data_IF_313785582282
#
_entry.id   IF_313785582282
#
_cell.length_a   1.000
_cell.length_b   1.000
_cell.length_c   1.000
_cell.angle_alpha   90.00
_cell.angle_beta   90.00
_cell.angle_gamma   90.00
#
_symmetry.space_group_name_H-M   'P 1'
#
loop_
_entity.id
_entity.type
_entity.pdbx_description
1 polymer ?
#
# COMPACT_ATOMS: atom_id res chain seq x y z
N UNK A 1 23.53 32.42 -17.48
CA UNK A 1 22.08 32.09 -16.77
C UNK A 1 22.46 30.76 -16.16
N UNK A 2 22.52 31.13 -14.61
CA UNK A 2 22.24 30.51 -13.78
C UNK A 2 21.22 29.45 -13.63
N UNK A 3 21.63 28.23 -14.14
CA UNK A 3 20.29 27.44 -13.79
C UNK A 3 20.36 27.03 -12.28
N UNK A 4 18.97 27.57 -11.72
CA UNK A 4 18.79 27.11 -10.17
C UNK A 4 18.74 25.52 -10.13
N UNK A 5 19.77 24.81 -9.49
CA UNK A 5 19.84 23.44 -9.89
C UNK A 5 19.17 23.15 -8.46
N UNK A 6 17.84 22.75 -9.29
CA UNK A 6 16.87 22.12 -7.72
C UNK A 6 17.69 21.10 -6.78
N UNK A 7 17.54 20.92 -5.81
CA UNK A 7 18.61 20.21 -4.93
C UNK A 7 17.52 19.14 -5.19
N UNK A 8 16.84 18.23 -6.40
CA UNK A 8 16.34 17.38 -5.98
C UNK A 8 16.79 15.82 -6.14
N UNK A 9 16.85 14.74 -5.70
CA UNK A 9 17.56 13.57 -5.61
C UNK A 9 17.58 12.81 -6.74
N UNK A 10 18.57 12.00 -7.53
CA UNK A 10 17.89 11.29 -9.04
C UNK A 10 17.37 10.26 -8.32
N UNK A 11 16.86 9.84 -9.34
CA UNK A 11 15.48 9.03 -9.45
C UNK A 11 16.64 7.40 -9.59
N UNK A 12 15.84 6.37 -9.01
CA UNK A 12 16.35 5.24 -8.77
C UNK A 12 16.82 4.86 -10.08
N UNK A 13 16.01 4.85 -11.05
CA UNK A 13 16.56 4.12 -12.74
C UNK A 13 17.79 4.69 -13.13
N UNK A 14 17.74 6.29 -12.80
CA UNK A 14 18.83 7.27 -13.08
C UNK A 14 19.97 5.88 -12.41
N UNK A 15 20.09 6.06 -11.39
CA UNK A 15 21.29 5.83 -10.56
C UNK A 15 21.61 4.28 -11.42
N UNK A 16 20.36 3.14 -11.28
CA UNK A 16 20.50 2.08 -11.97
C UNK A 16 21.18 2.20 -13.58
N UNK A 17 20.99 2.76 -14.35
CA UNK A 17 21.59 3.57 -15.49
C UNK A 17 22.67 3.66 -15.72
N UNK A 18 23.00 4.11 -14.77
CA UNK A 18 24.68 4.92 -14.62
C UNK A 18 25.59 3.65 -14.36
N UNK A 19 25.06 3.13 -13.15
CA UNK A 19 25.60 1.63 -12.81
C UNK A 19 25.60 0.58 -14.01
N UNK A 20 24.75 0.41 -14.61
CA UNK A 20 24.72 -0.01 -15.83
C UNK A 20 26.21 0.13 -17.23
N UNK A 21 25.89 1.44 -17.15
CA UNK A 21 26.90 2.05 -17.86
C UNK A 21 28.52 2.13 -17.50
N UNK A 22 28.28 2.37 -16.48
CA UNK A 22 29.63 2.07 -15.64
C UNK A 22 30.07 0.52 -15.53
N UNK A 23 30.03 -0.07 -15.50
CA UNK A 23 30.13 -1.99 -14.93
C UNK A 23 29.90 -2.80 -16.47
N UNK A 24 28.67 -2.44 -17.56
CA UNK A 24 28.66 -3.41 -18.74
C UNK A 24 29.53 -2.62 -19.79
N UNK A 25 29.09 -1.59 -19.59
CA UNK A 25 30.04 -0.39 -21.12
C UNK A 25 31.21 0.21 -20.71
N UNK A 26 31.92 0.27 -19.56
CA UNK A 26 33.03 0.62 -19.52
C UNK A 26 33.57 1.81 -19.19
N UNK A 27 32.89 2.59 -18.96
CA UNK A 27 32.73 4.02 -19.27
C UNK A 27 33.42 4.50 -17.49
N UNK A 28 33.79 5.48 -18.49
CA UNK A 28 34.74 6.50 -17.31
C UNK A 28 34.01 7.34 -15.98
N UNK A 29 34.26 7.54 -14.91
CA UNK A 29 33.46 8.43 -14.37
C UNK A 29 33.52 10.02 -14.60
N UNK A 30 34.11 10.38 -15.08
CA UNK A 30 34.21 11.52 -16.07
C UNK A 30 33.56 11.70 -17.37
N UNK A 31 33.58 10.28 -17.93
CA UNK A 31 32.40 10.23 -19.29
C UNK A 31 30.95 10.25 -18.51
N UNK A 32 30.61 9.69 -17.52
CA UNK A 32 28.85 9.68 -16.70
C UNK A 32 29.14 11.17 -16.01
N UNK A 33 30.06 11.54 -15.31
CA UNK A 33 29.48 13.31 -14.96
C UNK A 33 29.04 13.83 -15.95
N UNK A 34 29.38 14.11 -17.29
CA UNK A 34 28.95 14.61 -18.62
C UNK A 34 27.52 14.28 -18.68
N UNK A 35 27.56 12.32 -19.31
CA UNK A 35 25.50 12.39 -19.73
C UNK A 35 24.78 12.55 -18.33
N UNK A 36 25.22 12.25 -17.43
CA UNK A 36 24.13 11.99 -16.31
C UNK A 36 23.85 13.54 -15.88
N UNK A 37 24.55 14.71 -15.80
CA UNK A 37 25.07 15.91 -15.11
C UNK A 37 25.00 15.65 -13.98
N UNK A 38 25.73 14.99 -13.09
CA UNK A 38 26.26 15.04 -12.22
C UNK A 38 27.04 15.09 -11.31
N UNK A 39 27.83 15.24 -10.30
CA UNK A 39 29.14 15.30 -9.69
C UNK A 39 29.74 14.24 -9.71
N UNK A 40 31.11 13.93 -10.14
CA UNK A 40 31.74 12.53 -9.91
C UNK A 40 31.71 12.11 -8.36
N UNK A 41 31.62 13.02 -8.06
CA UNK A 41 31.83 12.66 -6.00
C UNK A 41 29.97 11.78 -6.06
N UNK A 42 29.01 11.96 -6.89
CA UNK A 42 28.23 11.60 -6.00
C UNK A 42 27.68 10.24 -7.30
N UNK A 43 28.30 10.24 -8.45
CA UNK A 43 28.67 8.92 -9.07
C UNK A 43 29.30 7.89 -8.23
N UNK A 44 30.80 8.55 -7.75
CA UNK A 44 31.37 7.70 -6.43
C UNK A 44 30.78 7.07 -6.00
N UNK A 45 29.66 7.93 -4.83
CA UNK A 45 28.92 7.52 -4.04
C UNK A 45 28.11 6.61 -4.13
N UNK A 46 27.00 6.48 -5.51
CA UNK A 46 26.54 5.64 -6.02
C UNK A 46 27.25 4.26 -6.47
N UNK A 47 28.23 3.94 -6.97
CA UNK A 47 29.11 3.05 -7.11
C UNK A 47 29.86 2.23 -5.45
N UNK A 48 30.06 2.96 -4.46
CA UNK A 48 30.59 2.63 -3.72
C UNK A 48 29.57 2.08 -2.40
N UNK A 49 28.11 2.63 -3.08
CA UNK A 49 27.07 1.93 -2.18
C UNK A 49 26.64 0.29 -2.96
N UNK A 50 26.94 0.26 -4.41
CA UNK A 50 26.31 -0.51 -4.61
C UNK A 50 27.56 -1.63 -4.70
N UNK A 51 28.93 -1.32 -4.59
CA UNK A 51 30.01 -2.58 -4.47
C UNK A 51 29.81 -2.64 -2.65
N UNK A 52 29.08 -2.03 -2.12
CA UNK A 52 29.30 -2.67 -0.62
C UNK A 52 28.02 -3.04 0.10
N UNK A 53 26.76 -2.94 -0.68
CA UNK A 53 25.15 -2.94 -0.24
C UNK A 53 25.12 -4.54 -1.41
N UNK A 54 25.63 -4.18 -2.59
CA UNK A 54 25.08 -5.03 -3.55
C UNK A 54 23.66 -4.95 -4.77
N UNK A 55 23.45 -3.53 -3.92
CA UNK A 55 21.96 -3.08 -4.04
C UNK A 55 22.37 -1.33 -4.07
N UNK A 56 20.99 -0.63 -4.67
CA UNK A 56 20.92 1.26 -4.76
C UNK A 56 19.91 1.19 -3.90
N UNK A 57 19.58 1.57 -2.30
CA UNK A 57 18.54 1.95 -1.49
C UNK A 57 18.51 3.25 -1.10
N UNK A 58 17.90 3.55 -0.93
CA UNK A 58 17.84 5.35 -0.14
C UNK A 58 17.82 5.11 1.24
N UNK A 59 18.83 6.09 2.24
CA UNK A 59 18.77 5.94 3.67
C UNK A 59 17.12 6.48 4.16
N UNK A 60 16.62 5.66 4.61
CA UNK A 60 16.16 5.89 5.43
C UNK A 60 16.19 6.39 6.93
N UNK A 61 16.02 7.50 7.19
CA UNK A 61 16.26 8.00 8.36
C UNK A 61 15.21 7.28 9.29
N UNK A 62 15.39 6.63 10.27
CA UNK A 62 14.50 5.87 10.87
C UNK A 62 14.02 6.66 12.12
N UNK A 63 12.45 6.96 11.69
CA UNK A 63 11.63 8.15 12.26
C UNK A 63 11.97 7.31 14.04
N UNK A 64 11.98 8.74 14.98
CA UNK A 64 11.86 8.53 16.43
C UNK A 64 10.95 8.05 16.26
N UNK A 65 10.02 6.56 16.48
CA UNK A 65 8.95 6.18 17.08
C UNK A 65 8.42 6.83 18.41
N UNK A 66 7.53 7.82 18.38
CA UNK A 66 7.00 8.62 19.62
C UNK A 66 5.91 7.44 20.70
N UNK A 67 6.00 6.54 20.35
CA UNK A 67 5.17 5.84 20.59
C UNK A 67 5.22 4.39 21.64
N UNK A 68 5.82 4.45 22.53
CA UNK A 68 6.01 2.80 23.77
C UNK A 68 4.84 1.72 23.18
N UNK A 69 5.48 0.21 22.77
CA UNK A 69 4.86 -0.68 22.53
C UNK A 69 3.71 -1.03 23.31
N UNK A 70 3.42 -0.85 24.55
CA UNK A 70 2.29 -0.79 25.19
C UNK A 70 1.08 -0.07 24.53
N UNK A 71 0.69 1.14 24.58
CA UNK A 71 0.10 1.48 23.71
C UNK A 71 -0.50 1.38 22.47
N UNK A 72 0.48 0.81 21.53
CA UNK A 72 0.15 0.32 20.13
C UNK A 72 -0.18 -1.04 20.46
N UNK A 73 0.03 -1.88 20.83
CA UNK A 73 -0.92 -3.21 21.34
C UNK A 73 -2.27 -2.88 21.97
N UNK A 74 -2.46 -2.08 22.83
CA UNK A 74 -3.71 -1.63 23.50
C UNK A 74 -4.90 -1.03 21.79
N UNK A 75 -4.10 -0.43 21.47
CA UNK A 75 -4.95 0.10 20.11
C UNK A 75 -5.00 -1.11 18.69
N UNK A 76 -4.29 -1.41 18.83
CA UNK A 76 -4.63 -3.29 17.90
C UNK A 76 -6.01 -4.02 18.49
N UNK A 77 -5.59 -4.25 19.78
CA UNK A 77 -6.27 -5.28 20.47
C UNK A 77 -7.52 -4.31 20.21
N UNK A 78 -8.16 -3.15 20.44
CA UNK A 78 -9.00 -2.50 20.35
C UNK A 78 -10.07 -2.53 18.87
N UNK A 79 -8.99 -2.12 17.87
CA UNK A 79 -9.64 -2.67 16.30
C UNK A 79 -9.67 -4.42 16.31
N UNK A 80 -9.69 -4.95 16.91
CA UNK A 80 -9.91 -7.03 17.00
C UNK A 80 -11.33 -6.57 18.00
N UNK A 81 -11.52 -6.08 19.12
CA UNK A 81 -13.03 -5.74 19.62
C UNK A 81 -13.78 -5.02 18.92
N UNK A 82 -13.32 -4.24 18.40
CA UNK A 82 -14.12 -3.14 17.48
C UNK A 82 -13.74 -2.47 15.86
N UNK A 83 -13.95 -3.79 15.26
CA UNK A 83 -13.78 -3.96 13.82
C UNK A 83 -14.34 -2.35 13.02
N UNK A 84 -14.94 -2.12 13.16
CA UNK A 84 -15.91 -0.91 12.61
C UNK A 84 -15.43 0.71 13.27
N UNK A 85 -14.62 0.05 14.78
CA UNK A 85 -14.70 1.94 15.21
C UNK A 85 -14.36 2.95 14.33
N UNK A 86 -14.58 4.35 14.25
CA UNK A 86 -13.77 4.95 13.88
C UNK A 86 -12.65 5.30 14.08
N UNK A 87 -11.77 5.90 13.48
CA UNK A 87 -10.46 6.79 14.23
C UNK A 87 -10.69 8.03 15.08
N UNK A 88 -11.72 8.61 15.33
CA UNK A 88 -12.07 9.49 15.93
C UNK A 88 -12.72 8.51 17.64
N UNK A 89 -13.30 7.63 17.77
CA UNK A 89 -13.82 6.81 18.43
C UNK A 89 -12.61 5.87 18.91
N UNK A 90 -11.48 5.30 18.64
CA UNK A 90 -10.49 4.45 18.94
C UNK A 90 -9.30 6.13 19.56
N UNK A 91 -8.99 7.10 18.79
CA UNK A 91 -8.77 7.85 19.57
C UNK A 91 -9.13 8.74 21.09
N UNK A 92 -9.95 8.48 20.93
CA UNK A 92 -11.03 9.37 22.21
C UNK A 92 -10.86 8.07 23.39
N UNK A 93 -11.02 6.97 22.91
CA UNK A 93 -11.14 5.67 23.96
C UNK A 93 -9.79 5.97 24.36
N UNK A 94 -8.81 5.60 23.69
CA UNK A 94 -7.50 5.91 23.63
C UNK A 94 -6.86 7.29 24.89
N UNK A 95 -7.34 8.41 24.64
CA UNK A 95 -7.42 9.28 25.94
C UNK A 95 -7.78 9.34 26.98
N UNK A 96 -8.72 8.44 26.80
CA UNK A 96 -9.27 8.30 28.02
C UNK A 96 -8.54 7.39 29.15
N UNK A 97 -8.25 6.07 28.46
CA UNK A 97 -7.33 4.90 29.06
C UNK A 97 -6.06 5.53 29.47
N UNK A 98 -5.34 6.09 27.96
CA UNK A 98 -3.92 6.75 28.45
C UNK A 98 -3.53 7.45 28.78
N UNK A 99 -4.25 8.45 28.89
CA UNK A 99 -4.61 10.04 29.46
C UNK A 99 -3.06 10.43 28.40
N UNK A 100 -2.94 9.97 27.07
CA UNK A 100 -2.12 10.53 25.90
C UNK A 100 -2.85 10.98 25.14
N UNK A 101 -2.52 12.43 24.31
CA UNK A 101 -3.14 13.04 23.14
C UNK A 101 -2.33 11.97 22.12
N UNK A 102 -3.22 11.34 20.95
CA UNK A 102 -2.75 11.15 20.17
C UNK A 102 -3.46 11.83 18.57
N UNK A 103 -2.68 11.98 17.97
CA UNK A 103 -3.61 12.73 16.56
C UNK A 103 -4.14 11.28 15.74
N UNK A 104 -5.54 11.83 14.72
CA UNK A 104 -5.98 10.55 14.22
C UNK A 104 -4.90 10.03 12.84
N UNK A 105 -4.25 10.25 12.80
CA UNK A 105 -2.81 10.32 11.53
C UNK A 105 -2.27 9.03 12.68
N UNK A 106 -1.63 9.22 13.28
CA UNK A 106 -0.98 8.86 14.24
C UNK A 106 -1.71 7.02 14.73
N UNK A 107 -3.13 7.39 14.98
CA UNK A 107 -4.03 5.92 14.85
C UNK A 107 -3.42 5.16 13.70
N UNK A 108 -3.96 5.80 12.18
CA UNK A 108 -3.76 5.59 11.31
C UNK A 108 -2.44 4.70 10.79
N UNK A 109 -1.38 5.47 11.26
CA UNK A 109 0.01 5.04 11.23
C UNK A 109 0.20 3.51 12.02
N UNK A 110 -0.58 3.55 13.29
CA UNK A 110 -0.11 2.28 14.18
C UNK A 110 -0.85 1.28 13.44
N UNK A 111 -2.36 1.29 13.18
CA UNK A 111 -3.27 0.36 12.56
C UNK A 111 -2.47 0.04 11.06
N UNK A 112 -1.85 0.72 10.63
CA UNK A 112 -1.09 0.41 9.04
C UNK A 112 0.20 -0.46 9.13
N UNK A 113 0.97 0.23 10.30
CA UNK A 113 2.04 -0.86 10.43
C UNK A 113 1.75 -2.10 11.23
N UNK A 114 0.44 -2.49 11.72
CA UNK A 114 0.40 -3.58 12.24
C UNK A 114 -0.38 -4.63 11.55
N UNK A 115 -0.56 -3.93 10.04
CA UNK A 115 -0.81 -4.84 8.98
C UNK A 115 -2.76 -4.50 8.82
N UNK A 116 -3.19 -4.08 9.43
CA UNK A 116 -4.65 -3.80 9.86
C UNK A 116 -5.06 -3.00 9.29
N UNK A 117 -5.51 -3.41 7.70
CA UNK A 117 -6.30 -2.37 6.40
C UNK A 117 -7.08 -2.75 6.39
N UNK A 118 -8.06 -1.34 6.26
CA UNK A 118 -9.93 -1.17 6.18
C UNK A 118 -10.16 -2.12 5.89
N UNK A 119 -9.97 -2.54 4.35
CA UNK A 119 -10.37 -4.05 3.72
C UNK A 119 -10.37 -5.28 4.59
N UNK A 120 -9.23 -5.19 5.51
CA UNK A 120 -8.73 -6.35 6.72
C UNK A 120 -9.70 -6.46 8.25
N UNK A 121 -10.47 -5.56 8.26
CA UNK A 121 -11.25 -4.92 9.22
C UNK A 121 -12.53 -4.99 8.48
N UNK A 122 -12.88 -4.63 7.76
CA UNK A 122 -14.18 -4.92 6.69
C UNK A 122 -14.29 -6.28 6.63
N UNK A 123 -13.73 -7.13 6.08
CA UNK A 123 -13.39 -8.96 5.69
C UNK A 123 -13.88 -9.61 7.14
N UNK A 124 -12.96 -9.15 8.54
CA UNK A 124 -13.02 -9.72 9.75
C UNK A 124 -14.24 -9.64 10.53
N UNK A 125 -14.98 -8.23 10.22
CA UNK A 125 -16.40 -8.17 10.29
C UNK A 125 -17.42 -8.76 9.37
N UNK A 126 -17.59 -8.70 7.97
CA UNK A 126 -18.19 -9.37 7.30
C UNK A 126 -17.87 -11.13 7.82
N UNK A 127 -17.69 -11.14 8.93
CA UNK A 127 -18.20 -13.40 9.72
C UNK A 127 -19.36 -12.89 10.15
N UNK A 128 -20.67 -12.88 8.46
CA UNK A 128 -21.67 -12.96 9.12
C UNK A 128 -22.21 -13.28 10.33
N UNK A 129 -22.85 -13.33 11.26
CA UNK A 129 -23.31 -13.46 12.56
C UNK A 129 -24.07 -15.31 12.14
N UNK A 130 -23.59 -15.70 13.03
CA UNK A 130 -24.81 -17.27 11.99
C UNK A 130 -26.10 -17.32 12.57
N UNK A 131 -26.77 -16.48 12.90
CA UNK A 131 -27.70 -16.07 13.41
C UNK A 131 -28.34 -15.32 11.94
N UNK A 132 -27.72 -14.43 11.19
CA UNK A 132 -28.40 -13.81 10.21
C UNK A 132 -27.83 -14.72 8.88
N UNK A 133 -26.92 -15.66 8.75
CA UNK A 133 -26.76 -16.76 7.65
C UNK A 133 -28.41 -17.54 8.05
N UNK A 134 -28.83 -17.79 9.38
CA UNK A 134 -29.81 -18.65 9.58
C UNK A 134 -30.94 -18.09 9.30
N UNK A 135 -31.65 -16.94 9.40
CA UNK A 135 -32.27 -16.01 8.62
C UNK A 135 -32.64 -15.82 7.12
N UNK A 136 -31.61 -15.34 6.65
CA UNK A 136 -31.13 -15.54 5.46
C UNK A 136 -31.51 -16.83 4.70
N UNK A 137 -30.90 -17.74 5.43
CA UNK A 137 -31.33 -19.16 4.51
C UNK A 137 -32.46 -19.79 4.60
N UNK A 138 -33.10 -19.69 6.04
CA UNK A 138 -34.97 -19.46 5.79
C UNK A 138 -35.31 -18.84 5.14
N UNK A 139 -35.40 -17.47 5.08
CA UNK A 139 -35.99 -16.47 3.75
C UNK A 139 -35.98 -17.05 2.48
N UNK A 140 -34.43 -17.39 2.52
CA UNK A 140 -34.66 -18.45 0.82
C UNK A 140 -35.06 -19.31 0.71
N UNK A 141 -35.55 -19.90 1.36
CA UNK A 141 -36.00 -21.28 1.24
C UNK A 141 -37.75 -20.68 1.20
N UNK A 142 -37.90 -19.55 1.27
CA UNK A 142 -39.58 -19.26 1.16
C UNK A 142 -39.66 -18.75 -0.44
N UNK A 143 -38.33 -18.24 -1.03
CA UNK A 143 -38.44 -18.00 -2.48
C UNK A 143 -38.79 -18.81 -3.40
N UNK A 144 -39.78 -18.35 -4.16
CA UNK A 144 -39.96 -19.54 -5.71
C UNK A 144 -38.59 -19.80 -6.27
N UNK A 145 -37.92 -20.17 -6.43
CA UNK A 145 -36.82 -19.95 -7.40
C UNK A 145 -36.82 -20.20 -8.59
N UNK A 146 -38.54 -20.11 -9.10
CA UNK A 146 -38.09 -20.33 -10.53
C UNK A 146 -37.21 -19.85 -11.55
N UNK A 147 -36.74 -20.14 -12.17
CA UNK A 147 -35.53 -19.59 -13.28
C UNK A 147 -35.88 -18.32 -14.07
N UNK A 148 -37.28 -17.63 -13.98
CA UNK A 148 -37.18 -16.68 -14.64
C UNK A 148 -37.59 -15.38 -13.26
N UNK A 149 -37.72 -15.67 -12.35
CA UNK A 149 -37.83 -14.56 -11.35
C UNK A 149 -36.02 -14.45 -10.33
N UNK A 150 -35.27 -14.54 -11.18
CA UNK A 150 -34.08 -14.70 -10.90
C UNK A 150 -32.90 -13.37 -11.43
N UNK A 151 -32.53 -12.27 -10.79
CA UNK A 151 -31.57 -11.41 -11.93
C UNK A 151 -30.68 -10.51 -10.57
N UNK A 152 -29.41 -10.96 -11.24
CA UNK A 152 -28.79 -10.54 -10.53
C UNK A 152 -28.21 -9.05 -11.02
N UNK A 153 -28.29 -8.44 -9.64
CA UNK A 153 -27.44 -7.02 -10.09
C UNK A 153 -26.07 -6.83 -9.45
N UNK A 154 -24.98 -6.56 -10.13
CA UNK A 154 -23.44 -6.95 -9.02
C UNK A 154 -23.13 -5.14 -9.87
N UNK A 155 -22.87 -3.97 -8.92
CA UNK A 155 -22.32 -3.14 -8.91
C UNK A 155 -20.77 -3.16 -8.91
N UNK A 156 -20.07 -3.03 -10.20
CA UNK A 156 -18.81 -2.96 -10.00
C UNK A 156 -18.34 -1.71 -10.10
N UNK A 157 -17.96 -1.12 -9.01
CA UNK A 157 -17.51 0.48 -8.46
C UNK A 157 -16.35 0.34 -8.97
N UNK A 158 -15.98 1.41 -10.35
CA UNK A 158 -15.44 2.43 -10.55
C UNK A 158 -14.82 3.10 -9.82
N UNK A 159 -13.63 3.07 -9.20
CA UNK A 159 -12.61 3.94 -8.27
C UNK A 159 -12.17 4.99 -9.43
N UNK A 160 -12.77 6.11 -9.39
CA UNK A 160 -12.28 7.14 -10.08
C UNK A 160 -11.46 8.01 -8.76
N UNK A 161 -10.02 7.62 -8.90
CA UNK A 161 -9.03 8.31 -8.12
C UNK A 161 -9.36 9.86 -8.78
N UNK A 162 -9.67 11.00 -8.59
CA UNK A 162 -8.99 12.09 -8.48
C UNK A 162 -7.90 12.67 -8.21
N UNK A 163 -6.64 11.86 -8.62
CA UNK A 163 -5.22 12.24 -8.50
C UNK A 163 -4.27 12.11 -10.12
N UNK A 164 -4.68 13.43 -10.78
CA UNK A 164 -4.27 13.23 -12.17
C UNK A 164 -2.93 12.35 -11.95
N UNK A 165 -2.36 11.75 -12.97
CA UNK A 165 -1.20 11.74 -13.98
C UNK A 165 -0.85 10.45 -14.98
N UNK A 166 -1.08 10.31 -15.83
CA UNK A 166 -1.45 9.56 -16.93
C UNK A 166 -0.01 8.34 -16.63
N UNK A 167 -0.53 7.12 -16.80
CA UNK A 167 0.04 5.79 -17.89
C UNK A 167 -0.81 4.82 -18.47
N UNK A 168 -1.14 4.61 -19.81
CA UNK A 168 -0.73 3.47 -19.66
C UNK A 168 -1.04 1.73 -19.89
N UNK A 169 -2.58 1.68 -20.69
CA UNK A 169 -3.06 0.29 -20.98
C UNK A 169 -2.00 -1.00 -20.68
N UNK A 170 -2.96 -1.44 -19.55
CA UNK A 170 -2.45 -3.46 -19.47
C UNK A 170 -3.52 -3.77 -20.28
N UNK A 171 -3.74 -3.93 -21.51
CA UNK A 171 -4.54 -5.01 -22.06
C UNK A 171 -3.70 -6.13 -21.80
N UNK A 172 -5.08 -6.75 -20.94
CA UNK A 172 -5.13 -7.99 -20.59
C UNK A 172 -6.17 -8.85 -22.00
N UNK A 173 -5.57 -9.31 -22.82
CA UNK A 173 -6.68 -10.65 -23.58
C UNK A 173 -7.75 -11.31 -22.66
N UNK A 174 -8.87 -11.50 -23.20
CA UNK A 174 -10.20 -12.10 -22.34
C UNK A 174 -9.35 -13.51 -22.42
N UNK A 175 -9.02 -14.56 -21.20
CA UNK A 175 -8.61 -15.74 -21.23
C UNK A 175 -10.77 -16.33 -21.07
N UNK A 176 -10.61 -17.30 -22.39
CA UNK A 176 -11.75 -18.08 -22.60
C UNK A 176 -11.90 -18.74 -21.48
N UNK A 177 -13.33 -18.74 -20.55
CA UNK A 177 -13.88 -19.45 -19.65
C UNK A 177 -14.73 -20.62 -20.52
N UNK A 178 -13.41 -21.57 -20.62
CA UNK A 178 -13.95 -23.35 -21.45
C UNK A 178 -14.83 -23.61 -20.13
N UNK A 179 -16.10 -24.62 -20.04
CA UNK A 179 -17.05 -25.10 -19.13
C UNK A 179 -16.73 -26.15 -18.86
N UNK A 180 -15.79 -26.89 -18.39
CA UNK A 180 -15.30 -28.39 -17.93
C UNK A 180 -16.77 -29.00 -17.07
N UNK A 181 -18.15 -29.77 -17.84
CA UNK A 181 -18.63 -30.48 -17.82
C UNK A 181 -17.98 -31.85 -17.63
N UNK A 182 -18.46 -33.09 -16.91
CA UNK A 182 -18.02 -34.40 -16.64
C UNK A 182 -16.68 -34.67 -15.39
N UNK A 183 -16.69 -35.65 -14.53
CA UNK A 183 -17.44 -36.25 -14.35
C UNK A 183 -18.20 -36.80 -13.10
#
# INVERSE_FOLDING_TARGET
MEEVATRQHAHLNTVYHCLFVYYKLGYTKQHLTQIFNKSERTLGNWIKTYEYTGDFQRAKAASKRTFTADPRDWLINYYQDHPLAYFDEARDAFIKIHRIKISKTCVWRIVHESGLTWKVLERREMHIKERDVFRFVEELSHVDWRQKNIVFLDEVSFVVSLRGISYDLCSCPPKLIQPFILV
#
